data_IF_598274266101
#
_entry.id   IF_598274266101
#
_cell.length_a   1.000
_cell.length_b   1.000
_cell.length_c   1.000
_cell.angle_alpha   90.00
_cell.angle_beta   90.00
_cell.angle_gamma   90.00
#
_symmetry.space_group_name_H-M   'P 1'
#
loop_
_entity.id
_entity.type
_entity.pdbx_description
1 polymer ?
#
# COMPACT_ATOMS: atom_id res chain seq x y z
N UNK A 1 9.45 -17.58 -21.61
CA UNK A 1 8.90 -16.98 -20.65
C UNK A 1 7.91 -16.42 -21.21
N UNK A 2 6.95 -16.63 -20.97
CA UNK A 2 5.26 -15.86 -21.68
C UNK A 2 4.81 -15.12 -21.73
N UNK A 3 5.29 -14.37 -20.13
CA UNK A 3 5.13 -13.01 -19.74
C UNK A 3 5.59 -12.97 -18.08
N UNK A 4 5.83 -11.52 -17.78
CA UNK A 4 6.34 -10.79 -16.55
C UNK A 4 4.89 -10.19 -16.03
N UNK A 5 4.55 -10.75 -14.79
CA UNK A 5 3.68 -9.96 -13.52
C UNK A 5 4.25 -9.33 -12.88
N UNK A 6 3.93 -8.01 -12.63
CA UNK A 6 4.05 -7.33 -11.73
C UNK A 6 3.19 -7.42 -10.22
N UNK A 7 3.19 -7.59 -9.21
CA UNK A 7 2.14 -7.80 -8.48
C UNK A 7 1.78 -6.08 -7.58
N UNK A 8 2.14 -5.23 -8.49
CA UNK A 8 1.84 -3.74 -7.71
C UNK A 8 2.06 -3.12 -9.01
N UNK A 9 0.96 -1.65 -8.82
CA UNK A 9 0.74 -1.05 -9.72
C UNK A 9 1.85 0.05 -9.59
N UNK A 10 1.60 1.79 -9.93
CA UNK A 10 2.32 2.85 -10.04
C UNK A 10 3.09 2.97 -9.41
N UNK A 11 2.60 2.98 -7.64
CA UNK A 11 3.37 2.87 -6.81
C UNK A 11 4.69 3.93 -6.59
N UNK A 12 4.51 5.64 -6.72
CA UNK A 12 5.24 6.20 -6.49
C UNK A 12 5.99 6.55 -7.64
N UNK A 13 5.43 6.44 -8.62
CA UNK A 13 6.16 6.31 -10.25
C UNK A 13 7.13 5.09 -10.19
N UNK A 14 6.95 3.99 -9.34
CA UNK A 14 8.66 3.54 -9.87
C UNK A 14 8.34 2.56 -11.01
N UNK A 15 6.87 2.30 -11.41
CA UNK A 15 6.86 1.49 -13.06
C UNK A 15 6.83 2.56 -13.70
N UNK A 16 6.73 3.42 -14.09
CA UNK A 16 6.87 4.51 -15.19
C UNK A 16 8.00 4.20 -16.48
N UNK A 17 7.86 4.02 -17.56
CA UNK A 17 8.98 3.91 -18.48
C UNK A 17 9.23 2.13 -18.53
N UNK A 18 8.64 1.26 -17.68
CA UNK A 18 9.26 0.01 -17.87
C UNK A 18 8.54 -0.14 -19.33
N UNK A 19 9.54 -1.12 -19.87
CA UNK A 19 9.44 -1.89 -21.23
C UNK A 19 9.95 -3.25 -20.74
N UNK A 20 9.10 -3.94 -21.71
CA UNK A 20 10.06 -5.66 -22.00
C UNK A 20 9.86 -5.69 -23.42
N UNK A 21 11.58 -6.29 -23.97
CA UNK A 21 11.70 -6.02 -24.93
C UNK A 21 10.62 -7.45 -26.14
N UNK A 22 10.83 -8.12 -25.03
CA UNK A 22 10.49 -9.78 -25.65
C UNK A 22 9.05 -10.77 -24.97
N UNK A 23 8.75 -9.81 -24.13
CA UNK A 23 7.71 -10.78 -23.01
C UNK A 23 6.65 -9.81 -22.69
N UNK A 24 5.49 -9.88 -23.05
CA UNK A 24 4.25 -9.49 -22.35
C UNK A 24 4.77 -9.03 -20.70
N UNK A 25 4.19 -7.51 -21.15
CA UNK A 25 4.28 -7.42 -19.12
C UNK A 25 2.83 -6.90 -18.83
N UNK A 26 2.61 -7.28 -17.05
CA UNK A 26 1.35 -7.22 -17.37
C UNK A 26 1.35 -6.87 -15.55
N UNK A 27 0.78 -5.64 -14.87
CA UNK A 27 0.45 -5.11 -13.86
C UNK A 27 -0.61 -4.55 -13.27
N UNK A 28 -1.08 -4.25 -12.12
CA UNK A 28 -2.27 -3.71 -11.51
C UNK A 28 -2.62 -2.26 -11.86
N UNK A 29 -3.98 -2.29 -12.37
CA UNK A 29 -3.75 -0.32 -12.60
C UNK A 29 -4.17 0.35 -11.42
N UNK A 30 -3.29 -0.16 -10.41
CA UNK A 30 -3.49 0.97 -8.99
C UNK A 30 -2.49 1.90 -9.11
N UNK A 31 -2.78 3.09 -8.26
CA UNK A 31 -1.88 4.23 -8.04
C UNK A 31 -0.95 3.82 -6.86
N UNK A 32 -1.13 2.62 -5.96
CA UNK A 32 -0.51 1.98 -5.31
C UNK A 32 -1.17 0.68 -4.19
N UNK A 33 -0.44 0.59 -3.29
CA UNK A 33 -0.57 -0.71 -3.11
C UNK A 33 -2.27 -0.83 -2.12
N UNK A 34 -2.50 0.40 -1.10
CA UNK A 34 -3.16 0.66 -0.93
C UNK A 34 -4.33 0.42 -1.51
N UNK A 35 -4.70 1.24 -2.28
CA UNK A 35 -5.84 1.09 -3.63
C UNK A 35 -6.06 0.06 -4.12
N UNK A 36 -4.96 -1.13 -4.09
CA UNK A 36 -5.54 -1.82 -4.29
C UNK A 36 -5.99 -3.05 -3.52
N UNK A 37 -5.55 -2.84 -2.21
CA UNK A 37 -5.87 -3.95 -1.23
C UNK A 37 -7.03 -2.91 -0.73
N UNK A 38 -7.66 -2.04 -1.03
CA UNK A 38 -8.83 -1.42 -0.57
C UNK A 38 -9.60 -1.92 -1.67
N UNK A 39 -9.45 -2.22 -3.31
CA UNK A 39 -10.33 -2.96 -4.43
C UNK A 39 -10.89 -3.30 -3.89
N UNK A 40 -12.13 -3.87 -4.09
CA UNK A 40 -13.33 -4.78 -4.17
C UNK A 40 -14.18 -4.69 -5.32
N UNK A 41 -14.56 -5.98 -5.75
CA UNK A 41 -15.15 -6.10 -7.08
C UNK A 41 -16.76 -5.46 -7.38
N UNK A 42 -17.10 -5.33 -5.65
CA UNK A 42 -19.06 -4.96 -5.59
C UNK A 42 -18.83 -3.44 -5.75
N UNK A 43 -17.79 -2.55 -5.07
CA UNK A 43 -17.39 -1.40 -4.62
C UNK A 43 -16.46 -0.60 -5.63
N UNK A 44 -15.70 -0.97 -7.07
CA UNK A 44 -14.56 -1.01 -7.64
C UNK A 44 -13.24 0.05 -6.97
N UNK A 45 -12.57 0.67 -7.63
CA UNK A 45 -11.47 1.31 -7.48
C UNK A 45 -11.57 2.80 -6.75
N UNK A 46 -11.27 2.70 -5.90
CA UNK A 46 -10.93 3.86 -5.14
C UNK A 46 -9.80 4.91 -5.50
N UNK A 47 -9.76 6.26 -5.89
CA UNK A 47 -8.72 6.79 -6.21
C UNK A 47 -7.94 7.48 -5.20
N UNK A 48 -6.70 7.40 -5.32
CA UNK A 48 -5.73 8.08 -3.91
C UNK A 48 -6.31 8.99 -3.42
N UNK A 49 -7.35 10.13 -4.10
CA UNK A 49 -7.63 11.21 -3.48
C UNK A 49 -8.96 10.89 -2.61
N UNK A 50 -9.36 9.88 -2.94
CA UNK A 50 -10.41 9.30 -2.00
C UNK A 50 -10.04 8.86 -0.62
N UNK A 51 -8.91 8.30 -0.78
CA UNK A 51 -8.42 7.59 0.66
C UNK A 51 -7.69 8.25 1.48
N UNK A 52 -8.25 8.98 2.83
CA UNK A 52 -8.41 9.74 3.43
C UNK A 52 -7.06 10.37 3.89
N UNK A 53 -6.38 11.94 3.46
CA UNK A 53 -5.45 12.91 3.95
C UNK A 53 -5.49 12.24 5.40
N UNK A 54 -4.03 11.83 5.97
CA UNK A 54 -4.19 11.84 7.41
C UNK A 54 -4.06 10.51 7.65
N UNK A 55 -4.28 9.55 7.37
CA UNK A 55 -5.22 7.86 7.45
C UNK A 55 -3.49 7.35 7.24
N UNK A 56 -3.11 7.15 8.04
CA UNK A 56 -1.47 5.37 7.34
C UNK A 56 -2.47 4.55 7.62
N UNK A 57 -2.32 3.63 6.40
CA UNK A 57 -2.49 2.45 6.35
C UNK A 57 -1.36 1.32 6.68
N UNK A 58 -2.22 0.14 7.40
CA UNK A 58 -1.46 -0.56 7.57
C UNK A 58 -1.69 -2.15 7.57
N UNK A 59 -1.01 -3.09 7.34
CA UNK A 59 -0.95 -4.35 7.05
C UNK A 59 -0.44 -5.14 7.95
N UNK A 60 -0.63 -6.70 7.72
CA UNK A 60 0.17 -7.00 9.01
C UNK A 60 1.95 -7.18 8.68
N UNK A 61 2.18 -6.94 7.35
CA UNK A 61 3.68 -6.64 7.18
C UNK A 61 4.24 -5.79 8.27
N UNK A 62 3.56 -4.58 8.13
CA UNK A 62 3.97 -3.67 9.25
C UNK A 62 4.49 -4.19 10.49
N UNK A 63 3.96 -5.74 11.11
CA UNK A 63 4.24 -6.33 12.77
C UNK A 63 5.85 -7.22 12.19
N UNK A 64 6.31 -7.15 10.72
CA UNK A 64 7.46 -8.14 10.46
C UNK A 64 8.74 -7.23 10.37
N UNK A 65 8.28 -5.83 9.85
CA UNK A 65 9.55 -5.06 8.93
C UNK A 65 10.22 -4.55 10.29
N UNK A 66 11.72 -4.59 10.42
CA UNK A 66 12.52 -4.36 11.43
C UNK A 66 12.89 -2.73 11.60
N UNK A 67 12.31 -2.02 9.91
CA UNK A 67 12.08 -0.75 9.80
C UNK A 67 11.15 -0.09 10.53
N UNK A 68 9.88 -0.77 10.59
CA UNK A 68 8.84 -0.21 11.09
C UNK A 68 8.55 0.75 11.93
N UNK A 69 7.10 1.53 12.17
CA UNK A 69 7.09 2.31 13.09
C UNK A 69 7.92 2.41 14.75
N UNK A 70 7.12 1.06 15.06
CA UNK A 70 8.04 0.81 16.72
C UNK A 70 9.58 0.82 16.38
N UNK A 71 10.01 -0.06 15.96
CA UNK A 71 11.66 0.38 15.75
C UNK A 71 11.89 1.28 15.32
N UNK A 72 11.68 2.19 14.34
CA UNK A 72 11.97 3.56 14.33
C UNK A 72 11.63 4.44 14.98
N UNK A 73 10.64 4.56 15.77
CA UNK A 73 10.55 5.31 16.70
C UNK A 73 11.17 5.21 17.99
N UNK A 74 11.20 3.79 18.48
CA UNK A 74 12.66 3.25 18.93
C UNK A 74 14.26 4.02 19.23
N UNK A 75 14.78 3.88 17.38
CA UNK A 75 15.69 4.13 17.10
C UNK A 75 16.08 5.77 17.44
N UNK A 76 15.16 6.38 16.67
CA UNK A 76 15.05 8.16 17.02
C UNK A 76 15.17 8.43 18.62
N UNK A 77 14.28 8.06 19.71
CA UNK A 77 14.29 8.18 20.68
C UNK A 77 15.87 7.78 21.33
N UNK A 78 16.57 6.34 21.07
CA UNK A 78 17.37 6.28 21.63
C UNK A 78 18.89 6.67 21.10
N UNK A 79 18.81 7.55 19.60
CA UNK A 79 19.44 8.33 18.99
C UNK A 79 19.78 9.60 19.85
N UNK A 80 18.49 10.24 19.98
CA UNK A 80 17.94 11.91 20.27
C UNK A 80 18.05 11.99 21.50
N UNK A 81 17.46 11.06 22.31
CA UNK A 81 17.23 11.33 23.33
C UNK A 81 15.85 11.57 23.64
N UNK A 82 14.85 11.61 24.98
CA UNK A 82 13.38 11.51 24.86
C UNK A 82 12.56 13.10 24.30
N UNK A 83 13.16 14.19 24.69
CA UNK A 83 12.78 15.47 24.13
C UNK A 83 12.69 15.47 22.90
N UNK A 84 14.11 16.03 22.20
CA UNK A 84 14.18 15.99 20.92
C UNK A 84 13.78 14.97 19.55
N UNK A 85 13.51 13.87 20.49
CA UNK A 85 12.76 12.83 20.07
C UNK A 85 12.26 12.61 20.12
N UNK A 86 10.98 12.81 20.75
CA UNK A 86 9.63 13.61 20.59
C UNK A 86 9.35 14.28 19.11
N UNK A 87 10.04 15.25 19.38
CA UNK A 87 9.65 16.25 18.35
C UNK A 87 10.17 15.91 17.07
N UNK A 88 11.34 15.19 16.58
CA UNK A 88 11.41 14.19 14.88
C UNK A 88 9.84 13.20 14.73
N UNK A 89 10.24 12.46 16.10
CA UNK A 89 8.54 11.84 15.43
C UNK A 89 7.61 12.51 15.42
N UNK A 90 7.39 13.57 16.16
CA UNK A 90 6.17 14.68 15.65
C UNK A 90 6.28 15.07 14.10
N UNK A 91 6.87 15.38 13.84
CA UNK A 91 7.77 15.97 12.29
C UNK A 91 7.13 15.05 11.46
N UNK A 92 8.09 13.58 11.74
CA UNK A 92 7.60 12.56 10.40
C UNK A 92 6.11 12.00 10.67
N UNK A 93 5.16 11.96 11.91
CA UNK A 93 4.10 11.35 11.40
C UNK A 93 2.93 12.23 12.06
N UNK A 94 3.56 13.75 12.45
CA UNK A 94 2.13 14.32 12.80
C UNK A 94 1.24 14.60 11.69
N UNK A 95 1.33 14.34 10.80
CA UNK A 95 0.07 14.65 9.81
C UNK A 95 -1.22 13.60 9.78
N UNK A 96 -0.44 11.81 10.63
CA UNK A 96 -1.62 11.24 10.82
C UNK A 96 -2.07 11.78 11.75
N UNK A 97 -3.54 11.39 11.65
CA UNK A 97 -4.23 11.50 13.05
C UNK A 97 -5.06 10.24 13.06
N UNK A 98 -5.09 9.54 12.40
CA UNK A 98 -6.00 7.84 12.12
C UNK A 98 -5.01 6.38 11.30
N UNK A 99 -4.49 5.55 12.11
CA UNK A 99 -3.77 4.37 11.57
C UNK A 99 -4.90 3.57 11.08
N UNK A 100 -5.35 2.99 10.28
CA UNK A 100 -6.12 2.32 9.10
C UNK A 100 -5.66 0.61 9.02
N UNK A 101 -5.86 0.12 10.04
CA UNK A 101 -5.65 -1.46 9.55
C UNK A 101 -6.61 -2.08 8.79
N UNK A 102 -5.79 -2.36 7.47
CA UNK A 102 -6.46 -3.10 6.28
C UNK A 102 -6.46 -5.00 7.00
N UNK A 103 -7.89 -5.23 6.95
CA UNK A 103 -7.85 -6.77 6.98
C UNK A 103 -8.80 -6.84 5.42
N UNK A 104 -7.99 -7.82 5.33
CA UNK A 104 -7.80 -8.57 4.17
C UNK A 104 -8.49 -9.58 4.25
N UNK A 105 -8.64 -10.16 5.30
CA UNK A 105 -9.33 -11.53 5.69
C UNK A 105 -8.01 -12.94 5.35
N UNK A 106 -7.04 -12.20 4.83
CA UNK A 106 -5.73 -13.38 4.14
C UNK A 106 -4.68 -13.67 5.67
N UNK A 107 -5.36 -12.89 6.55
CA UNK A 107 -4.38 -13.02 7.78
C UNK A 107 -5.36 -12.46 9.41
N UNK A 108 -4.45 -13.21 10.58
CA UNK A 108 -5.19 -12.94 11.82
C UNK A 108 -4.54 -11.56 11.95
N UNK A 109 -5.59 -10.35 12.02
CA UNK A 109 -5.58 -8.95 12.56
C UNK A 109 -5.22 -8.94 14.06
N UNK A 110 -5.62 -9.85 15.18
CA UNK A 110 -5.74 -9.67 16.50
C UNK A 110 -3.67 -8.99 16.30
N UNK A 111 -3.09 -9.55 16.17
CA UNK A 111 -1.58 -9.56 15.87
C UNK A 111 -1.03 -8.06 15.82
N UNK A 112 -1.86 -7.55 14.74
CA UNK A 112 -1.58 -6.57 14.12
C UNK A 112 -2.42 -5.57 15.28
N UNK A 113 -3.67 -5.84 15.67
CA UNK A 113 -4.07 -4.77 16.35
C UNK A 113 -3.49 -4.91 17.78
N UNK A 114 -3.11 -6.04 18.53
CA UNK A 114 -2.02 -5.53 19.37
C UNK A 114 -0.85 -4.92 19.61
N UNK A 115 -0.07 -5.21 18.00
CA UNK A 115 0.70 -4.35 17.73
C UNK A 115 0.85 -2.23 17.43
N UNK A 116 -0.65 -2.38 17.08
CA UNK A 116 -1.25 -1.11 16.85
C UNK A 116 -1.39 -0.02 18.28
N UNK A 117 -1.74 -1.16 19.28
CA UNK A 117 -2.27 -0.48 20.66
C UNK A 117 -0.36 0.13 21.35
N UNK A 118 0.56 -0.70 20.92
CA UNK A 118 1.94 -0.32 21.10
C UNK A 118 1.86 1.28 20.71
N UNK A 119 1.86 1.64 19.20
CA UNK A 119 2.23 2.44 18.64
C UNK A 119 1.72 3.72 19.24
N UNK A 120 0.57 3.94 19.58
CA UNK A 120 -0.46 4.56 20.77
C UNK A 120 0.51 5.06 21.55
N UNK A 121 1.53 4.63 22.17
CA UNK A 121 3.12 5.17 22.75
C UNK A 121 3.77 6.04 22.38
N UNK A 122 3.81 6.07 20.50
CA UNK A 122 4.76 7.08 20.18
C UNK A 122 3.84 7.92 19.63
N UNK A 123 2.87 8.04 19.06
CA UNK A 123 1.55 8.40 18.22
C UNK A 123 -0.07 8.92 18.73
N UNK A 124 0.07 10.40 19.07
CA UNK A 124 -1.49 10.45 19.04
C UNK A 124 -2.31 10.25 17.82
N UNK A 125 -2.84 8.76 17.93
CA UNK A 125 -3.64 8.06 16.64
C UNK A 125 -4.71 7.47 16.96
N UNK A 126 -5.93 7.67 16.25
CA UNK A 126 -6.66 6.90 16.15
C UNK A 126 -6.64 5.48 15.85
N UNK A 127 -7.37 4.36 16.19
CA UNK A 127 -6.99 3.06 15.44
C UNK A 127 -8.21 2.65 15.37
N UNK A 128 -8.29 2.39 13.71
CA UNK A 128 -9.78 1.36 13.20
C UNK A 128 -8.78 0.26 12.47
N UNK A 129 -10.15 -0.56 12.00
CA UNK A 129 -9.49 -1.86 11.36
C UNK A 129 -10.65 -1.66 10.07
N UNK A 130 -10.35 -1.48 8.84
CA UNK A 130 -10.91 -0.92 7.12
C UNK A 130 -10.87 -2.48 6.76
N UNK A 131 -12.10 -2.97 5.93
CA UNK A 131 -12.15 -4.24 5.53
C UNK A 131 -11.33 -3.67 4.21
N UNK A 132 -10.47 -4.66 3.28
CA UNK A 132 -9.60 -4.84 2.58
C UNK A 132 -10.07 -5.96 2.07
N UNK A 133 -9.25 -6.79 0.63
CA UNK A 133 -9.45 -8.04 -0.30
C UNK A 133 -7.69 -8.14 -0.86
N UNK A 134 -8.05 -9.96 -1.03
CA UNK A 134 -7.21 -10.01 -1.82
C UNK A 134 -7.49 -10.29 -3.62
N UNK A 135 -8.55 -9.69 -3.83
CA UNK A 135 -9.21 -9.48 -5.20
C UNK A 135 -8.12 -9.69 -6.43
N UNK A 136 -7.39 -8.50 -6.52
CA UNK A 136 -6.10 -8.49 -7.01
C UNK A 136 -5.14 -9.52 -7.81
N UNK A 137 -4.81 -9.25 -6.49
CA UNK A 137 -3.96 -10.86 -5.92
C UNK A 137 -3.93 -12.06 -6.45
N UNK A 138 -5.24 -11.93 -6.31
CA UNK A 138 -6.31 -13.58 -6.43
C UNK A 138 -6.37 -14.16 -8.54
N UNK A 139 -6.44 -12.58 -8.62
CA UNK A 139 -6.45 -12.25 -10.46
C UNK A 139 -5.20 -12.75 -11.27
N UNK A 140 -4.42 -11.76 -10.19
CA UNK A 140 -3.00 -12.03 -10.51
C UNK A 140 -2.23 -13.42 -10.66
N UNK A 141 -2.37 -14.63 -9.68
CA UNK A 141 -2.32 -15.76 -9.48
C UNK A 141 -3.03 -16.75 -10.34
N UNK A 142 -4.05 -16.32 -11.08
CA UNK A 142 -4.61 -17.47 -11.34
C UNK A 142 -5.12 -16.95 -12.94
N UNK A 143 -4.63 -15.76 -13.25
CA UNK A 143 -4.18 -14.82 -15.39
C UNK A 143 -5.43 -14.64 -14.90
N UNK A 144 -6.26 -14.35 -14.58
CA UNK A 144 -7.66 -13.84 -15.47
C UNK A 144 -7.75 -11.82 -15.02
N UNK A 145 -7.25 -11.80 -16.11
CA UNK A 145 -6.73 -9.92 -15.68
C UNK A 145 -7.69 -9.23 -16.41
N UNK A 146 -8.79 -8.79 -16.02
CA UNK A 146 -9.77 -7.47 -16.53
C UNK A 146 -9.09 -6.25 -16.40
N UNK A 147 -9.98 -5.39 -16.53
CA UNK A 147 -9.89 -3.94 -17.20
C UNK A 147 -8.99 -3.27 -15.44
N UNK A 148 -8.87 -3.55 -14.79
CA UNK A 148 -7.98 -3.45 -13.43
C UNK A 148 -6.53 -4.01 -14.22
N UNK A 149 -6.12 -4.55 -14.85
CA UNK A 149 -4.92 -4.44 -15.36
C UNK A 149 -4.38 -3.84 -16.84
N UNK A 150 -3.16 -3.39 -16.53
CA UNK A 150 -2.61 -2.99 -17.48
C UNK A 150 -1.74 -4.26 -18.15
N UNK A 151 -1.80 -4.21 -19.74
CA UNK A 151 -1.76 -5.59 -20.79
C UNK A 151 -0.53 -4.88 -21.62
N UNK A 152 1.18 -4.57 -21.53
CA UNK A 152 1.72 -4.23 -22.68
C UNK A 152 2.31 -5.38 -23.49
N UNK A 153 2.27 -4.90 -24.92
CA UNK A 153 2.83 -5.98 -25.44
C UNK A 153 4.56 -6.10 -25.52
N UNK A 154 5.23 -6.71 -26.26
CA UNK A 154 6.69 -6.64 -26.01
C UNK A 154 6.95 -5.45 -27.07
N UNK A 155 7.98 -4.20 -26.25
CA UNK A 155 8.10 -2.94 -26.76
C UNK A 155 7.22 -1.78 -26.20
N UNK A 156 6.24 -2.22 -25.76
CA UNK A 156 5.73 -0.78 -25.61
C UNK A 156 5.65 -0.51 -24.29
N UNK A 157 5.69 0.50 -23.84
CA UNK A 157 6.23 1.36 -22.96
C UNK A 157 5.64 1.83 -22.10
N UNK A 158 5.39 1.66 -20.58
CA UNK A 158 4.61 2.21 -19.62
C UNK A 158 4.70 3.61 -19.16
N UNK A 159 3.22 3.80 -19.72
CA UNK A 159 3.20 5.50 -19.37
C UNK A 159 1.94 5.88 -18.11
N UNK A 160 2.20 6.58 -17.31
CA UNK A 160 1.26 7.76 -16.66
C UNK A 160 -0.49 7.46 -17.09
N UNK A 161 -0.33 8.34 -18.50
CA UNK A 161 -2.39 8.11 -18.47
C UNK A 161 -2.79 6.35 -18.81
N UNK A 162 -2.11 5.04 -18.93
CA UNK A 162 -2.69 3.83 -18.88
C UNK A 162 -2.77 4.00 -16.98
N UNK A 163 -2.54 4.15 -16.15
CA UNK A 163 -2.89 4.29 -14.79
C UNK A 163 -4.53 5.24 -14.35
N UNK A 164 -4.86 6.07 -15.40
CA UNK A 164 -6.01 6.93 -15.11
C UNK A 164 -7.66 6.00 -15.02
N UNK A 165 -7.84 6.11 -14.62
CA UNK A 165 -9.41 5.49 -14.60
C UNK A 165 -10.48 6.45 -15.32
N UNK A 166 -10.78 5.95 -16.66
CA UNK A 166 -11.90 6.37 -17.50
C UNK A 166 -12.98 6.84 -16.30
N UNK A 167 -12.90 8.23 -16.42
CA UNK A 167 -14.55 8.39 -15.58
C UNK A 167 -15.70 8.49 -16.68
N UNK A 168 -16.47 7.40 -16.66
CA UNK A 168 -17.63 7.53 -17.42
C UNK A 168 -18.79 8.36 -16.86
#
# INVERSE_FOLDING_TARGET
>A
MDEIVLTYGLCGNSTLDLMSPNTRLVLPKFDDCISQLLYRDRIGRRSRSEIQKGHLYVTRGWTLDPEALIPQCQNILKIYGKDIGKEIISQIYGEYYKISMIDTGAYDVIGLEHYMKKVKKYLDVQIECVSGSTDILEKIISGNYDDNFIILNPGEILEEKMFRINEK
#
